data_IF_357209418261
#
_entry.id   IF_357209418261
#
_cell.length_a   1.000
_cell.length_b   1.000
_cell.length_c   1.000
_cell.angle_alpha   90.00
_cell.angle_beta   90.00
_cell.angle_gamma   90.00
#
_symmetry.space_group_name_H-M   'P 1'
#
loop_
_entity.id
_entity.type
_entity.pdbx_description
1 polymer ?
#
# COMPACT_ATOMS: atom_id res chain seq x y z
N UNK A 1 -12.58 -12.41 -17.29
CA UNK A 1 -11.25 -11.88 -16.97
C UNK A 1 -11.57 -11.36 -15.30
N UNK A 2 -11.96 -11.86 -14.47
CA UNK A 2 -11.71 -11.46 -13.21
C UNK A 2 -10.43 -11.15 -12.22
N UNK A 3 -10.20 -9.82 -12.68
CA UNK A 3 -8.78 -9.67 -11.75
C UNK A 3 -8.56 -9.83 -10.22
N UNK A 4 -7.73 -9.86 -9.47
CA UNK A 4 -7.57 -10.46 -8.10
C UNK A 4 -8.71 -9.25 -7.57
N UNK A 5 -9.22 -10.61 -6.32
CA UNK A 5 -10.36 -10.13 -5.60
C UNK A 5 -10.51 -8.49 -5.03
N UNK A 6 -9.18 -8.07 -4.88
CA UNK A 6 -8.85 -6.35 -4.60
C UNK A 6 -9.53 -5.55 -5.73
N UNK A 7 -9.78 -6.14 -6.74
CA UNK A 7 -9.71 -5.34 -7.63
C UNK A 7 -11.23 -5.37 -8.09
N UNK A 8 -12.06 -6.39 -7.65
CA UNK A 8 -13.12 -6.44 -8.04
C UNK A 8 -14.04 -6.01 -6.96
N UNK A 9 -13.83 -6.14 -5.58
CA UNK A 9 -14.34 -5.27 -4.45
C UNK A 9 -13.67 -3.45 -4.56
N UNK A 10 -12.82 -3.24 -5.42
CA UNK A 10 -12.66 -2.03 -5.71
C UNK A 10 -13.90 -1.34 -6.76
N UNK A 11 -13.97 -1.99 -7.81
CA UNK A 11 -14.77 -1.13 -9.00
C UNK A 11 -16.64 -1.69 -7.96
N UNK A 12 -16.76 -2.63 -7.05
CA UNK A 12 -18.39 -2.75 -6.15
C UNK A 12 -18.36 -1.24 -6.15
N UNK A 13 -17.09 -1.08 -5.08
CA UNK A 13 -17.34 0.10 -3.99
C UNK A 13 -17.72 1.46 -4.91
N UNK A 14 -16.34 1.63 -6.42
CA UNK A 14 -16.78 2.82 -7.08
C UNK A 14 -18.11 2.45 -7.26
N UNK A 15 -18.37 1.90 -7.56
CA UNK A 15 -19.87 1.86 -8.54
C UNK A 15 -21.04 2.01 -7.26
N UNK A 16 -20.82 1.60 -6.21
CA UNK A 16 -21.88 1.97 -5.03
C UNK A 16 -21.88 3.72 -4.33
N UNK A 17 -20.68 4.26 -4.84
CA UNK A 17 -20.40 5.38 -4.38
C UNK A 17 -20.57 6.77 -5.98
N UNK A 18 -21.15 6.03 -6.82
CA UNK A 18 -21.16 6.89 -7.80
C UNK A 18 -19.93 7.53 -8.52
N UNK A 19 -18.46 6.70 -8.46
CA UNK A 19 -17.29 7.33 -9.22
C UNK A 19 -16.90 6.48 -10.27
N UNK A 20 -16.89 7.36 -11.19
CA UNK A 20 -16.92 6.48 -12.40
C UNK A 20 -15.25 6.15 -12.80
N UNK A 21 -14.68 4.97 -12.74
CA UNK A 21 -13.13 5.08 -12.90
C UNK A 21 -12.95 3.68 -13.36
N UNK A 22 -13.75 2.51 -13.71
CA UNK A 22 -13.46 1.52 -14.76
C UNK A 22 -12.56 1.92 -15.95
N UNK A 23 -12.72 2.79 -16.66
CA UNK A 23 -12.33 3.25 -17.75
C UNK A 23 -11.26 3.79 -18.24
N UNK A 24 -10.63 4.38 -16.56
CA UNK A 24 -9.60 5.01 -16.31
C UNK A 24 -8.35 3.57 -16.27
N UNK A 25 -8.27 2.36 -16.02
CA UNK A 25 -8.05 1.52 -16.08
C UNK A 25 -6.88 1.12 -17.29
N UNK A 26 -6.93 1.48 -18.66
CA UNK A 26 -6.07 1.43 -19.34
C UNK A 26 -5.45 2.56 -19.68
N UNK A 27 -4.43 2.49 -19.72
CA UNK A 27 -3.69 3.80 -19.57
C UNK A 27 -2.61 3.39 -21.01
N UNK A 28 -2.09 4.65 -21.82
CA UNK A 28 -1.58 4.40 -23.16
C UNK A 28 -1.51 3.32 -24.19
N UNK A 29 -2.60 3.04 -24.73
CA UNK A 29 -3.59 1.95 -25.85
C UNK A 29 -3.35 0.75 -24.55
N UNK A 30 -3.27 0.66 -23.76
CA UNK A 30 -3.60 -0.63 -23.13
C UNK A 30 -2.26 -1.36 -22.65
N UNK A 31 -0.98 -0.66 -22.84
CA UNK A 31 0.64 -0.74 -22.09
C UNK A 31 0.37 -1.03 -20.35
N UNK A 32 -0.26 -0.32 -20.14
CA UNK A 32 -0.39 -0.11 -18.44
C UNK A 32 -2.07 0.43 -17.92
N UNK A 33 -1.81 -0.75 -16.89
CA UNK A 33 -3.10 -1.25 -15.84
C UNK A 33 -3.00 -0.81 -14.95
N UNK A 34 -3.73 0.28 -14.12
CA UNK A 34 -3.46 0.93 -12.97
C UNK A 34 -3.80 -0.36 -11.71
N UNK A 35 -4.69 -1.42 -11.97
CA UNK A 35 -4.94 -2.02 -11.24
C UNK A 35 -4.27 -3.29 -11.51
N UNK A 36 -3.21 -3.49 -12.28
CA UNK A 36 -2.27 -4.77 -12.33
C UNK A 36 -0.59 -4.78 -11.33
N UNK A 37 -0.89 -5.75 -10.91
CA UNK A 37 0.26 -5.14 -9.76
C UNK A 37 0.90 -6.49 -9.92
N UNK A 38 2.23 -6.84 -9.32
CA UNK A 38 3.35 -7.78 -9.32
C UNK A 38 2.72 -8.93 -8.51
N UNK A 39 2.36 -10.08 -8.67
CA UNK A 39 2.65 -11.07 -8.07
C UNK A 39 3.51 -11.03 -6.90
N UNK A 40 4.04 -10.42 -6.60
CA UNK A 40 4.61 -10.60 -5.33
C UNK A 40 5.15 -9.37 -4.49
N UNK A 41 4.03 -8.16 -5.24
CA UNK A 41 3.98 -6.70 -4.26
C UNK A 41 2.79 -5.89 -4.92
N UNK A 42 3.35 -4.45 -4.08
CA UNK A 42 2.70 -3.95 -5.20
C UNK A 42 2.58 -3.16 -6.51
N UNK A 43 4.24 -2.95 -6.90
CA UNK A 43 4.66 -2.68 -8.06
C UNK A 43 3.76 -3.00 -9.32
N UNK A 44 4.03 -1.78 -10.01
CA UNK A 44 3.61 -2.78 -11.74
C UNK A 44 4.47 -3.67 -12.10
N UNK A 45 3.58 -4.57 -12.46
CA UNK A 45 4.63 -5.48 -13.15
C UNK A 45 4.65 -5.13 -14.79
N UNK A 46 5.86 -5.86 -15.12
CA UNK A 46 6.37 -5.42 -16.55
C UNK A 46 5.45 -6.08 -17.77
N UNK A 47 5.39 -5.14 -18.84
CA UNK A 47 4.46 -5.68 -19.88
C UNK A 47 4.87 -6.95 -20.65
N UNK A 48 3.07 -7.44 -20.15
CA UNK A 48 3.57 -8.96 -20.73
C UNK A 48 4.07 -10.23 -19.42
N UNK A 49 3.89 -9.73 -18.46
CA UNK A 49 4.18 -10.50 -17.59
C UNK A 49 3.26 -9.86 -15.70
N UNK A 50 3.56 -10.99 -15.13
CA UNK A 50 2.74 -11.09 -14.06
C UNK A 50 3.55 -10.48 -12.86
N UNK A 51 5.12 -10.00 -13.14
CA UNK A 51 6.04 -9.07 -11.86
C UNK A 51 6.38 -8.42 -12.84
N UNK A 52 7.14 -7.25 -11.31
CA UNK A 52 7.91 -6.35 -11.83
C UNK A 52 9.32 -6.35 -11.86
N UNK A 53 9.60 -5.32 -12.54
CA UNK A 53 11.24 -5.17 -12.75
C UNK A 53 12.29 -5.74 -11.57
N UNK A 54 11.40 -5.55 -10.33
CA UNK A 54 12.73 -5.97 -8.78
C UNK A 54 12.35 -7.11 -8.56
N UNK A 55 11.49 -8.27 -9.15
CA UNK A 55 11.31 -9.52 -9.18
C UNK A 55 11.48 -10.12 -10.60
N UNK A 56 11.77 -9.42 -11.14
CA UNK A 56 12.44 -10.02 -12.43
C UNK A 56 13.91 -10.64 -12.70
N UNK A 57 13.80 -12.30 -12.33
CA UNK A 57 15.50 -13.11 -12.19
C UNK A 57 16.16 -13.18 -13.26
N UNK A 58 16.35 -12.21 -14.11
CA UNK A 58 17.60 -11.89 -14.93
C UNK A 58 17.93 -10.93 -15.61
N UNK A 59 19.41 -11.35 -15.57
CA UNK A 59 20.51 -10.59 -16.25
C UNK A 59 19.89 -9.53 -17.24
N UNK A 60 19.10 -9.75 -18.44
CA UNK A 60 18.72 -9.36 -19.49
C UNK A 60 17.49 -8.06 -19.00
N UNK A 61 17.70 -7.62 -17.57
CA UNK A 61 17.00 -6.56 -16.87
C UNK A 61 17.80 -6.23 -16.06
N UNK A 62 19.11 -6.23 -16.05
CA UNK A 62 20.19 -5.92 -15.36
C UNK A 62 19.44 -4.92 -14.10
N UNK A 63 19.53 -4.63 -13.25
CA UNK A 63 19.00 -3.60 -11.91
C UNK A 63 20.22 -2.25 -12.75
N UNK A 64 19.38 -1.28 -13.01
CA UNK A 64 20.18 0.24 -13.29
C UNK A 64 20.69 0.69 -12.09
N UNK A 65 22.28 -0.04 -11.63
CA UNK A 65 22.87 0.47 -10.81
C UNK A 65 23.32 1.78 -11.30
N UNK A 66 22.37 2.88 -10.66
CA UNK A 66 23.23 4.38 -9.73
C UNK A 66 24.32 4.03 -9.47
N UNK A 67 25.62 4.73 -9.72
CA UNK A 67 26.56 4.65 -9.03
C UNK A 67 27.15 4.82 -7.56
N UNK A 68 27.56 3.33 -6.91
CA UNK A 68 28.19 3.06 -5.59
C UNK A 68 28.58 4.05 -4.96
N UNK A 69 27.30 4.85 -4.33
CA UNK A 69 27.43 5.72 -3.11
C UNK A 69 26.05 5.72 -2.51
N UNK A 70 25.00 4.84 -2.58
CA UNK A 70 23.92 5.05 -1.17
C UNK A 70 23.64 3.57 -0.94
N UNK A 71 23.98 3.02 -0.81
CA UNK A 71 24.21 1.60 -0.41
C UNK A 71 23.61 0.88 0.38
N UNK A 72 23.09 1.79 1.51
CA UNK A 72 23.37 1.02 3.21
C UNK A 72 21.42 1.54 3.34
N UNK A 73 20.74 2.30 3.01
CA UNK A 73 19.27 2.64 3.07
C UNK A 73 17.95 2.23 2.20
N UNK A 74 18.61 1.83 1.32
CA UNK A 74 17.91 1.52 0.06
C UNK A 74 17.68 -0.34 -0.44
N UNK A 75 18.53 -0.85 0.15
CA UNK A 75 18.53 -2.48 -0.05
C UNK A 75 17.31 -2.68 1.03
N UNK A 76 17.15 -2.39 1.81
CA UNK A 76 15.83 -2.41 2.93
C UNK A 76 14.56 -2.48 2.47
N UNK A 77 14.26 -2.43 1.42
CA UNK A 77 12.61 -2.30 1.12
C UNK A 77 12.42 -3.70 -0.37
N UNK A 78 13.27 -3.84 -0.52
CA UNK A 78 13.63 -5.04 -2.21
C UNK A 78 14.00 -6.10 -1.61
N UNK A 79 13.00 -7.09 -2.71
CA UNK A 79 13.31 -8.58 -2.24
C UNK A 79 13.73 -9.34 -3.28
N UNK A 80 14.66 -10.06 -3.81
CA UNK A 80 14.90 -10.63 -5.09
C UNK A 80 13.59 -12.29 -5.38
N UNK A 81 13.56 -12.18 -6.25
CA UNK A 81 12.51 -13.88 -7.10
C UNK A 81 12.28 -14.48 -6.06
N UNK A 82 13.40 -15.16 -5.47
CA UNK A 82 13.33 -16.39 -4.57
C UNK A 82 12.46 -15.72 -3.23
N UNK A 83 12.69 -14.95 -2.78
CA UNK A 83 12.09 -14.08 -1.25
C UNK A 83 10.79 -13.47 -1.15
N UNK A 84 10.08 -12.71 -2.30
CA UNK A 84 8.95 -12.55 -3.34
C UNK A 84 8.29 -14.29 -3.03
N UNK A 85 9.04 -14.92 -3.54
CA UNK A 85 8.52 -16.67 -3.57
C UNK A 85 7.51 -17.00 -2.17
N UNK A 86 8.96 -16.92 -1.44
CA UNK A 86 8.99 -17.30 -0.11
C UNK A 86 7.12 -16.93 0.89
N UNK A 87 7.19 -15.43 0.45
CA UNK A 87 6.71 -14.79 1.18
C UNK A 87 5.26 -14.71 0.57
N UNK A 88 4.65 -15.03 -0.70
CA UNK A 88 3.70 -14.97 -1.54
C UNK A 88 2.23 -15.68 -0.45
N UNK A 89 2.26 -16.66 -0.03
CA UNK A 89 1.37 -17.26 0.57
C UNK A 89 0.84 -15.96 1.91
N UNK A 90 1.91 -15.98 2.79
CA UNK A 90 1.69 -15.01 3.86
C UNK A 90 1.87 -13.32 3.15
N UNK A 91 1.86 -13.10 2.16
CA UNK A 91 1.43 -11.86 1.59
C UNK A 91 -0.29 -11.85 0.96
N UNK A 92 -0.13 -12.61 0.48
CA UNK A 92 -1.74 -13.03 -0.23
C UNK A 92 -2.68 -13.12 1.22
N UNK A 93 -2.52 -13.82 2.01
CA UNK A 93 -3.39 -14.42 3.79
C UNK A 93 -3.64 -12.68 4.09
N UNK A 94 -2.53 -11.72 4.41
CA UNK A 94 -2.44 -10.68 5.14
C UNK A 94 -3.15 -9.42 4.09
N UNK A 95 -3.27 -9.67 2.39
CA UNK A 95 -3.96 -8.94 1.99
C UNK A 95 -5.57 -9.41 2.15
N UNK A 96 -6.02 -10.35 1.94
CA UNK A 96 -7.39 -10.54 2.18
C UNK A 96 -7.89 -10.75 4.05
N UNK A 97 -6.63 -10.55 4.61
CA UNK A 97 -7.24 -10.13 5.79
C UNK A 97 -7.54 -8.54 6.11
N UNK A 98 -6.78 -7.68 5.22
CA UNK A 98 -7.20 -6.11 5.44
C UNK A 98 -8.12 -6.23 4.48
N UNK A 99 -8.52 -6.56 3.37
CA UNK A 99 -9.61 -6.51 2.91
C UNK A 99 -11.29 -7.19 3.41
N UNK A 100 -11.08 -8.20 4.21
CA UNK A 100 -12.26 -8.94 4.82
C UNK A 100 -12.39 -7.99 5.72
N UNK A 101 -11.56 -7.56 6.68
CA UNK A 101 -11.93 -6.46 7.69
C UNK A 101 -12.34 -5.29 7.41
N UNK A 102 -12.45 -4.67 6.14
CA UNK A 102 -12.87 -3.48 5.92
C UNK A 102 -13.69 -3.43 5.18
N UNK A 103 -14.07 -4.32 4.16
CA UNK A 103 -15.03 -5.00 3.63
C UNK A 103 -16.51 -4.94 5.14
N UNK A 104 -16.07 -5.77 6.08
CA UNK A 104 -17.11 -5.83 6.76
C UNK A 104 -16.83 -4.62 7.48
N UNK A 105 -16.11 -3.49 7.89
CA UNK A 105 -16.81 -2.46 8.59
C UNK A 105 -17.55 -1.44 7.64
N UNK A 106 -17.22 -2.06 6.54
CA UNK A 106 -18.17 -1.25 5.73
C UNK A 106 -19.67 -1.08 5.44
N UNK A 107 -19.97 -3.07 5.54
CA UNK A 107 -20.95 -3.51 6.35
C UNK A 107 -21.89 -2.67 7.27
N UNK A 108 -20.83 -3.35 8.11
CA UNK A 108 -21.74 -2.61 9.46
C UNK A 108 -21.91 -1.25 9.85
N UNK A 109 -21.32 -0.60 9.25
CA UNK A 109 -21.44 1.17 9.26
C UNK A 109 -22.42 1.52 8.51
N UNK A 110 -23.32 0.55 7.58
CA UNK A 110 -24.16 1.09 6.63
C UNK A 110 -23.75 2.11 5.73
N UNK A 111 -22.49 1.35 5.41
CA UNK A 111 -22.40 1.92 4.29
C UNK A 111 -21.21 2.91 4.29
N UNK A 112 -21.05 3.73 5.07
CA UNK A 112 -20.70 5.11 5.70
C UNK A 112 -18.73 4.81 5.85
N UNK A 113 -18.68 3.98 5.92
CA UNK A 113 -16.91 3.91 6.25
C UNK A 113 -16.41 4.10 5.08
N UNK A 114 -15.24 4.64 5.24
CA UNK A 114 -14.39 5.11 4.04
C UNK A 114 -13.90 4.12 3.55
N UNK A 115 -14.05 3.26 2.70
CA UNK A 115 -12.85 2.10 2.63
C UNK A 115 -12.09 2.47 1.42
N UNK A 116 -12.59 3.55 0.16
CA UNK A 116 -11.40 4.26 -0.68
C UNK A 116 -10.77 5.56 0.30
N UNK A 117 -9.36 5.96 -0.38
CA UNK A 117 -8.57 6.97 -0.13
C UNK A 117 -10.01 8.18 0.05
N UNK A 118 -9.94 8.70 0.57
CA UNK A 118 -10.64 10.51 0.92
C UNK A 118 -9.71 11.28 0.15
N UNK A 119 -10.75 11.92 -0.53
CA UNK A 119 -10.30 13.29 -0.95
C UNK A 119 -9.44 14.53 0.06
N UNK A 120 -9.94 14.46 0.96
CA UNK A 120 -9.84 14.89 2.49
C UNK A 120 -9.09 14.13 3.29
N UNK A 121 -8.57 14.77 4.09
CA UNK A 121 -8.41 14.14 5.65
C UNK A 121 -7.59 12.73 5.66
N UNK A 122 -6.54 12.83 4.35
CA UNK A 122 -5.82 11.49 4.18
C UNK A 122 -5.11 10.88 4.50
N UNK A 123 -4.15 12.30 5.43
CA UNK A 123 -3.49 11.50 6.22
C UNK A 123 -3.88 10.56 8.04
N UNK A 124 -4.81 11.09 8.21
CA UNK A 124 -5.65 10.42 9.11
C UNK A 124 -6.40 9.17 8.89
N UNK A 125 -6.65 8.90 7.44
CA UNK A 125 -7.01 7.48 6.87
C UNK A 125 -5.58 6.58 7.35
N UNK A 126 -4.45 7.28 6.26
CA UNK A 126 -3.14 6.51 6.30
C UNK A 126 -2.87 5.94 7.80
N UNK A 127 -3.07 6.61 8.75
CA UNK A 127 -2.48 6.37 10.14
C UNK A 127 -3.23 5.08 10.59
N UNK A 128 -4.92 5.26 10.04
CA UNK A 128 -5.86 4.14 11.03
C UNK A 128 -5.59 3.25 9.76
N UNK A 129 -5.86 3.34 8.55
CA UNK A 129 -5.97 2.13 7.68
C UNK A 129 -4.67 1.75 7.13
N UNK A 130 -3.60 2.47 6.63
CA UNK A 130 -2.24 1.83 6.14
C UNK A 130 -0.96 2.40 6.85
N UNK A 131 -1.18 2.16 8.60
CA UNK A 131 -0.19 2.36 9.20
C UNK A 131 1.46 2.30 8.96
N UNK A 132 1.45 0.91 8.16
CA UNK A 132 2.88 0.85 7.78
C UNK A 132 3.66 1.88 6.50
N UNK A 133 2.79 1.70 5.57
CA UNK A 133 2.23 2.69 4.52
C UNK A 133 3.07 4.09 5.14
N UNK A 134 1.84 4.99 5.88
CA UNK A 134 2.05 6.11 6.50
C UNK A 134 3.36 5.83 7.35
N UNK A 135 4.25 5.16 8.46
CA UNK A 135 5.34 5.19 8.63
C UNK A 135 6.52 5.08 7.60
N UNK A 136 6.43 4.49 6.30
CA UNK A 136 7.16 4.70 5.27
C UNK A 136 7.41 6.02 4.71
N UNK A 137 6.69 6.87 4.75
CA UNK A 137 6.10 8.56 4.57
C UNK A 137 7.28 9.22 5.43
N UNK A 138 6.93 8.88 6.51
CA UNK A 138 8.03 9.45 7.65
C UNK A 138 9.29 8.97 7.89
N UNK A 139 9.26 8.06 7.59
CA UNK A 139 11.23 7.27 7.34
C UNK A 139 11.53 7.53 6.50
N UNK A 140 10.51 7.87 5.03
CA UNK A 140 11.36 8.71 3.84
C UNK A 140 11.38 10.38 4.00
N UNK A 141 11.02 10.83 5.63
CA UNK A 141 10.74 12.04 5.11
C UNK A 141 10.44 12.94 4.04
N UNK A 142 8.86 12.63 3.66
CA UNK A 142 8.33 13.07 3.14
C UNK A 142 6.96 13.81 3.63
N UNK A 143 5.88 14.45 2.94
CA UNK A 143 5.39 15.50 3.82
C UNK A 143 3.95 14.76 3.64
N UNK A 144 3.07 15.25 5.06
CA UNK A 144 2.24 14.07 5.69
C UNK A 144 1.09 14.98 5.44
N UNK A 145 1.19 16.48 4.63
CA UNK A 145 -0.01 17.33 4.75
C UNK A 145 -0.77 17.32 3.66
N UNK A 146 -2.08 16.77 3.73
CA UNK A 146 -2.96 16.39 2.72
C UNK A 146 -3.17 17.04 1.26
N UNK A 147 -2.55 18.13 0.89
CA UNK A 147 -2.34 18.76 0.12
C UNK A 147 -1.40 18.28 -0.99
N UNK A 148 -0.06 17.82 -0.33
CA UNK A 148 0.94 17.57 -1.03
C UNK A 148 1.20 15.43 -1.17
N UNK A 149 0.20 15.02 0.09
CA UNK A 149 0.13 13.77 0.34
C UNK A 149 0.24 12.44 -0.59
N UNK A 150 -0.66 13.17 -1.47
CA UNK A 150 -0.80 12.48 -3.03
C UNK A 150 0.71 12.13 -3.72
N UNK A 151 1.45 12.88 -3.70
CA UNK A 151 2.98 13.43 -4.79
C UNK A 151 3.77 12.34 -3.67
N UNK A 152 3.69 12.18 -2.04
CA UNK A 152 4.38 11.62 -1.32
C UNK A 152 4.16 9.96 -1.79
N UNK A 153 2.83 9.95 -1.55
CA UNK A 153 2.64 8.33 -1.96
C UNK A 153 3.27 7.65 -3.38
N UNK A 154 3.02 8.99 -4.02
CA UNK A 154 3.52 8.47 -5.42
C UNK A 154 4.99 8.45 -5.38
N UNK A 155 5.49 9.12 -4.60
CA UNK A 155 6.82 8.93 -4.85
C UNK A 155 7.12 7.92 -3.78
N UNK A 156 7.19 7.87 -2.56
CA UNK A 156 6.67 6.02 -1.83
C UNK A 156 6.57 5.00 -2.68
N UNK A 157 5.65 4.86 -3.06
CA UNK A 157 5.17 3.75 -4.01
C UNK A 157 5.01 3.53 -5.48
N UNK A 158 5.41 4.33 -6.40
CA UNK A 158 4.92 4.42 -7.66
C UNK A 158 6.21 5.52 -8.09
N UNK A 159 7.37 5.60 -7.61
CA UNK A 159 8.86 6.76 -8.11
C UNK A 159 9.04 5.68 -9.73
N UNK A 160 9.24 6.94 -10.42
CA UNK A 160 9.53 6.30 -11.87
C UNK A 160 11.35 5.89 -11.71
N UNK A 161 12.06 5.93 -10.55
CA UNK A 161 13.52 5.70 -10.14
C UNK A 161 13.90 4.39 -10.84
N UNK A 162 14.96 4.28 -11.82
CA UNK A 162 15.34 3.10 -12.36
C UNK A 162 14.46 2.68 -13.72
N UNK A 163 13.67 3.25 -14.10
CA UNK A 163 12.95 2.61 -14.91
C UNK A 163 13.68 3.19 -16.77
N UNK A 164 13.32 1.94 -17.46
CA UNK A 164 14.11 2.48 -18.75
C UNK A 164 12.71 3.54 -19.57
N UNK A 165 13.01 4.04 -20.69
CA UNK A 165 12.75 5.04 -21.07
C UNK A 165 11.23 4.80 -21.68
N UNK A 166 11.23 3.30 -22.31
CA UNK A 166 10.03 2.72 -22.57
C UNK A 166 8.88 2.20 -21.58
N UNK A 167 9.24 2.56 -20.34
CA UNK A 167 8.36 2.37 -18.87
C UNK A 167 8.58 3.64 -18.47
N UNK A 168 8.90 4.74 -18.54
CA UNK A 168 8.86 5.94 -17.88
C UNK A 168 7.98 6.89 -18.21
N UNK A 169 7.20 6.81 -19.86
CA UNK A 169 6.20 7.29 -20.48
C UNK A 169 4.91 7.41 -19.56
N UNK A 170 4.84 5.74 -19.58
CA UNK A 170 3.45 4.89 -18.94
C UNK A 170 3.20 5.19 -17.27
N UNK A 171 4.38 5.59 -16.62
CA UNK A 171 4.19 5.45 -15.32
C UNK A 171 4.23 7.00 -15.04
N UNK A 172 4.77 8.27 -15.78
CA UNK A 172 4.11 9.35 -15.30
C UNK A 172 2.75 9.54 -15.96
N UNK A 173 2.52 8.81 -16.74
CA UNK A 173 0.86 9.42 -17.51
C UNK A 173 -0.01 8.65 -16.06
N UNK A 174 0.73 7.07 -15.29
CA UNK A 174 -0.09 6.77 -14.54
C UNK A 174 -0.37 7.86 -13.29
N UNK A 175 0.97 8.13 -12.98
CA UNK A 175 1.01 9.12 -11.80
C UNK A 175 0.04 10.65 -11.94
N UNK A 176 0.09 11.15 -13.25
CA UNK A 176 -0.61 12.30 -13.63
C UNK A 176 -2.33 12.09 -13.08
N UNK A 177 -2.44 10.80 -13.95
CA UNK A 177 -3.72 10.01 -13.32
C UNK A 177 -4.30 9.80 -12.34
N UNK A 178 -3.43 9.39 -11.31
CA UNK A 178 -3.56 9.48 -9.91
C UNK A 178 -4.08 10.14 -9.10
N UNK A 179 -3.37 11.43 -9.71
CA UNK A 179 -3.47 13.06 -8.83
C UNK A 179 -4.47 13.30 -9.50
N UNK A 180 -5.42 13.51 -10.10
CA UNK A 180 -6.78 13.30 -10.63
C UNK A 180 -7.67 13.10 -10.52
N UNK A 181 -7.40 11.73 -9.91
CA UNK A 181 -8.17 10.76 -9.26
C UNK A 181 -7.35 9.93 -8.13
N UNK A 182 -7.51 10.58 -7.22
CA UNK A 182 -6.63 9.63 -6.09
C UNK A 182 -7.30 8.57 -5.27
N UNK A 183 -8.58 8.04 -5.84
CA UNK A 183 -9.26 7.00 -5.36
C UNK A 183 -8.52 5.55 -6.24
N UNK A 184 -7.75 5.73 -7.28
CA UNK A 184 -6.69 5.04 -8.21
C UNK A 184 -5.71 4.16 -7.55
N UNK A 185 -5.17 4.77 -6.40
CA UNK A 185 -3.66 4.37 -5.82
C UNK A 185 -4.60 3.31 -4.45
N UNK A 186 -5.46 3.06 -4.02
CA UNK A 186 -6.22 2.37 -2.82
C UNK A 186 -5.60 1.10 -3.28
N UNK A 187 -5.51 0.20 -4.09
CA UNK A 187 -5.09 -0.85 -4.59
C UNK A 187 -4.02 -1.25 -4.05
N UNK A 188 -2.71 -0.25 -4.92
CA UNK A 188 -1.49 -0.17 -4.77
C UNK A 188 -1.46 0.24 -3.09
N UNK A 189 -1.84 0.80 -2.08
CA UNK A 189 -1.73 1.14 -0.50
C UNK A 189 -2.17 0.16 0.30
N UNK A 190 -3.09 -0.88 -0.27
CA UNK A 190 -3.88 -1.93 0.01
C UNK A 190 -2.66 -3.12 -0.11
N UNK A 191 -2.52 -3.40 -1.39
CA UNK A 191 -0.79 -4.48 -1.22
C UNK A 191 0.92 -3.87 -0.84
N UNK A 192 0.70 -2.51 -0.88
CA UNK A 192 2.28 -1.93 -0.21
C UNK A 192 1.98 -2.75 1.19
N UNK A 193 0.92 -1.82 1.88
CA UNK A 193 0.89 -2.41 3.60
C UNK A 193 0.75 -3.83 4.42
N UNK A 194 0.21 -4.24 2.75
CA UNK A 194 0.74 -5.88 3.01
C UNK A 194 1.85 -6.71 3.02
N UNK A 195 2.62 -5.77 1.96
CA UNK A 195 3.95 -6.08 1.73
C UNK A 195 4.94 -5.73 3.41
N UNK A 196 4.53 -4.57 3.84
CA UNK A 196 5.51 -4.00 4.49
C UNK A 196 4.71 -4.70 5.87
N UNK A 197 4.09 -5.26 6.27
CA UNK A 197 3.21 -5.70 7.46
C UNK A 197 4.09 -7.27 7.67
N UNK A 198 3.85 -7.94 6.12
CA UNK A 198 4.97 -9.32 6.54
C UNK A 198 6.20 -9.13 6.39
N UNK A 199 7.27 -7.97 5.74
CA UNK A 199 8.66 -7.50 6.07
C UNK A 199 9.02 -7.49 7.70
N UNK A 200 8.12 -6.53 7.98
CA UNK A 200 7.79 -6.21 9.94
C UNK A 200 7.65 -7.53 10.29
N UNK A 201 6.87 -8.17 10.20
CA UNK A 201 6.96 -9.61 10.92
C UNK A 201 7.89 -10.37 10.65
N UNK A 202 8.99 -10.15 9.15
CA UNK A 202 9.79 -11.32 9.05
C UNK A 202 11.65 -10.80 9.72
N UNK A 203 11.47 -9.38 10.00
CA UNK A 203 12.41 -9.05 10.70
C UNK A 203 12.29 -8.74 11.63
N UNK A 204 11.41 -8.86 12.55
CA UNK A 204 10.93 -8.79 13.73
C UNK A 204 11.43 -10.31 14.73
N UNK A 205 11.48 -11.51 13.61
CA UNK A 205 11.56 -12.61 13.94
C UNK A 205 12.78 -13.25 13.19
N UNK A 206 13.64 -12.66 12.52
CA UNK A 206 14.94 -12.91 12.12
C UNK A 206 16.16 -12.85 13.26
N UNK A 207 16.76 -14.09 13.82
CA UNK A 207 17.45 -14.48 14.57
C UNK A 207 16.97 -15.27 15.61
N UNK A 208 15.45 -15.41 15.17
CA UNK A 208 15.04 -16.80 16.21
C UNK A 208 14.45 -16.50 17.38
N UNK A 209 14.03 -15.35 17.95
CA UNK A 209 13.47 -15.15 19.16
C UNK A 209 12.55 -15.77 19.09
N UNK A 210 12.49 -16.82 19.63
CA UNK A 210 11.36 -17.63 20.25
C UNK A 210 10.44 -17.39 21.00
N UNK A 211 9.79 -16.06 21.61
CA UNK A 211 8.46 -15.67 22.78
C UNK A 211 8.74 -17.09 23.72
N UNK A 212 9.44 -16.61 24.59
CA UNK A 212 9.34 -18.19 25.63
C UNK A 212 7.75 -18.01 26.22
N UNK A 213 7.24 -19.51 25.66
CA UNK A 213 6.09 -19.66 26.24
C UNK A 213 5.66 -19.40 27.39
N UNK A 214 5.99 -18.46 28.16
CA UNK A 214 5.13 -18.72 29.77
C UNK A 214 3.75 -19.10 29.65
N UNK A 215 3.31 -20.24 29.81
CA UNK A 215 2.02 -20.54 30.24
C UNK A 215 1.83 -20.55 31.06
N UNK A 216 0.80 -19.20 31.33
CA UNK A 216 0.32 -18.89 32.74
C UNK A 216 -1.00 -18.69 32.18
N UNK A 217 -2.33 -18.93 32.38
CA UNK A 217 -3.65 -18.64 32.45
C UNK A 217 -3.45 -17.33 33.69
N UNK A 218 -3.96 -16.33 33.41
CA UNK A 218 -4.99 -15.65 34.59
C UNK A 218 -5.18 -14.04 33.46
N UNK A 219 -6.47 -13.57 33.53
CA UNK A 219 -7.28 -12.50 33.17
C UNK A 219 -6.49 -11.23 32.90
N UNK A 220 -7.33 -10.41 32.24
CA UNK A 220 -7.43 -8.93 31.63
C UNK A 220 -6.47 -8.00 31.98
N UNK A 221 -6.17 -7.32 30.71
CA UNK A 221 -5.58 -5.96 30.36
C UNK A 221 -5.21 -5.86 29.52
N UNK A 222 -6.28 -5.40 28.41
CA UNK A 222 -5.79 -4.51 27.14
C UNK A 222 -4.93 -3.24 27.63
N UNK A 223 -3.72 -2.83 27.35
CA UNK A 223 -2.97 -2.04 27.08
C UNK A 223 -3.91 -0.45 26.72
N UNK A 224 -4.62 0.21 27.34
CA UNK A 224 -5.56 1.41 27.08
C UNK A 224 -4.91 2.37 26.60
N UNK A 225 -3.58 2.58 26.34
CA UNK A 225 -2.60 3.42 25.84
C UNK A 225 -1.50 3.26 25.40
N UNK A 226 -1.80 3.87 23.91
CA UNK A 226 -0.10 3.67 22.74
C UNK A 226 0.95 4.98 23.15
N UNK A 227 2.21 4.11 22.76
CA UNK A 227 3.16 5.28 23.10
C UNK A 227 2.98 6.47 21.96
N UNK A 228 1.86 6.74 21.44
CA UNK A 228 1.94 7.34 20.76
C UNK A 228 0.39 8.43 20.93
N UNK A 229 -0.12 8.15 22.11
CA UNK A 229 -1.16 8.55 22.55
C UNK A 229 -0.54 10.42 23.30
N UNK A 230 0.80 10.51 23.65
CA UNK A 230 1.13 11.79 24.06
C UNK A 230 1.39 12.83 22.71
N UNK A 231 1.06 12.49 21.37
CA UNK A 231 1.35 13.40 20.43
C UNK A 231 -0.51 13.79 20.18
N UNK A 232 -1.51 13.57 20.69
CA UNK A 232 -2.98 14.05 20.67
C UNK A 232 -2.93 14.33 21.86
N UNK A 233 -2.11 14.91 23.40
CA UNK A 233 -2.72 15.76 24.15
C UNK A 233 -2.85 17.40 23.92
N UNK A 234 -4.09 17.34 23.46
CA UNK A 234 -4.44 18.95 23.26
C UNK A 234 -5.07 18.71 21.62
N UNK A 235 -5.93 18.74 21.12
CA UNK A 235 -6.62 18.24 19.62
C UNK A 235 -7.65 18.05 20.43
N UNK A 236 -8.92 19.30 21.05
CA UNK A 236 -10.48 18.88 21.11
C UNK A 236 -11.04 18.18 19.62
N UNK A 237 -11.25 16.90 20.33
CA UNK A 237 -11.98 15.76 19.75
C UNK A 237 -13.65 16.60 19.00
N UNK A 238 -13.80 17.53 18.03
CA UNK A 238 -15.09 17.59 17.70
C UNK A 238 -16.08 16.33 17.02
N UNK A 239 -16.88 15.56 17.21
CA UNK A 239 -17.79 14.40 16.33
C UNK A 239 -18.45 15.10 15.11
N UNK A 240 -17.93 14.59 14.05
CA UNK A 240 -18.80 15.44 12.94
C UNK A 240 -19.62 14.78 12.32
N UNK A 241 -20.93 14.73 12.59
CA UNK A 241 -22.37 14.59 12.60
C UNK A 241 -22.98 15.70 12.65
N UNK A 242 -23.46 16.64 11.45
CA UNK A 242 -24.78 17.26 11.50
C UNK A 242 -24.52 17.90 10.06
N UNK A 243 -25.45 16.73 9.10
CA UNK A 243 -25.83 17.41 7.65
C UNK A 243 -27.12 17.14 8.31
N UNK A 244 -28.11 18.22 7.82
CA UNK A 244 -29.47 18.64 7.43
C UNK A 244 -29.04 19.27 6.07
#
# INVERSE_FOLDING_TARGET
VFGNLETNVFLQHCGFINVEIAHLRYLDAGKFDVFKACKYCWRQPVSRRTICVVHTASDKHSSIMLDNHEHEVRDSLFTDYKEGKRQKESYDKTINQILTKETIAFHESNFSDPLLLPTEHIWPWLLERRPLVAKLLIDQNLTTCDDEIIDSLLMALHSPTMLTDSLLKPYLMANQHIKRHPQLIWLMLLRAEAWLTIRSKRRGNWGGNRKLVITADTDSKIPVKSKYDALFEGMEYRPINTYT
#
